data_IF_623642250919
#
_entry.id   IF_623642250919
#
_cell.length_a   1.000
_cell.length_b   1.000
_cell.length_c   1.000
_cell.angle_alpha   90.00
_cell.angle_beta   90.00
_cell.angle_gamma   90.00
#
_symmetry.space_group_name_H-M   'P 1'
#
loop_
_entity.id
_entity.type
_entity.pdbx_description
1 polymer ?
#
# COMPACT_ATOMS: atom_id res chain seq x y z
N UNK A 1 13.65 -13.47 19.65
CA UNK A 1 13.46 -11.44 19.93
C UNK A 1 14.60 -10.96 18.64
N UNK A 2 15.96 -10.94 19.11
CA UNK A 2 17.48 -10.79 18.00
C UNK A 2 17.36 -10.99 17.06
N UNK A 3 17.36 -12.64 16.87
CA UNK A 3 17.43 -13.62 16.01
C UNK A 3 16.34 -13.57 15.22
N UNK A 4 15.33 -13.20 15.23
CA UNK A 4 14.25 -12.71 14.40
C UNK A 4 14.45 -11.29 13.60
N UNK A 5 14.71 -10.27 14.45
CA UNK A 5 15.49 -9.16 14.00
C UNK A 5 16.25 -8.92 13.13
N UNK A 6 17.24 -9.93 13.64
CA UNK A 6 18.57 -10.29 12.04
C UNK A 6 17.54 -10.87 10.57
N UNK A 7 17.38 -12.02 10.71
CA UNK A 7 16.23 -12.73 9.75
C UNK A 7 15.35 -11.52 9.24
N UNK A 8 14.73 -10.40 9.62
CA UNK A 8 13.77 -9.67 8.86
C UNK A 8 14.60 -8.68 8.41
N UNK A 9 15.70 -7.92 8.83
CA UNK A 9 17.12 -6.76 8.39
C UNK A 9 17.14 -7.98 7.20
N UNK A 10 18.08 -9.00 7.12
CA UNK A 10 18.11 -9.66 5.90
C UNK A 10 17.16 -9.76 5.02
N UNK A 11 16.21 -10.61 4.96
CA UNK A 11 15.29 -10.64 4.12
C UNK A 11 15.13 -9.15 3.31
N UNK A 12 14.89 -7.94 4.23
CA UNK A 12 14.85 -6.39 3.85
C UNK A 12 15.87 -6.51 2.92
N UNK A 13 17.26 -6.46 2.93
CA UNK A 13 17.78 -6.41 2.28
C UNK A 13 18.17 -7.20 0.78
N UNK A 14 17.51 -8.74 0.88
CA UNK A 14 17.62 -9.23 -0.15
C UNK A 14 16.17 -8.62 -1.51
N UNK A 15 15.60 -8.23 -1.28
CA UNK A 15 14.28 -7.82 -1.18
C UNK A 15 14.87 -6.48 -2.18
N UNK A 16 15.48 -5.44 -1.89
CA UNK A 16 16.50 -3.94 -1.95
C UNK A 16 17.44 -4.85 -2.95
N UNK A 17 17.71 -5.56 -3.00
CA UNK A 17 18.99 -5.88 -3.70
C UNK A 17 18.20 -6.55 -5.11
N UNK A 18 17.55 -7.28 -5.23
CA UNK A 18 16.48 -7.59 -6.35
C UNK A 18 16.04 -6.60 -6.83
N UNK A 19 15.22 -5.49 -6.30
CA UNK A 19 14.85 -4.78 -6.70
C UNK A 19 16.08 -3.92 -7.61
N UNK A 20 16.67 -3.51 -6.96
CA UNK A 20 17.93 -2.71 -7.48
C UNK A 20 18.14 -3.24 -8.41
N UNK A 21 18.82 -4.77 -8.38
CA UNK A 21 19.11 -5.35 -9.82
C UNK A 21 18.39 -5.72 -10.84
N UNK A 22 16.51 -5.29 -10.63
CA UNK A 22 15.80 -5.20 -11.69
C UNK A 22 15.43 -6.94 -11.98
N UNK A 23 15.23 -7.96 -10.74
CA UNK A 23 15.23 -8.80 -10.77
C UNK A 23 13.58 -9.12 -10.04
N UNK A 24 12.55 -9.66 -10.57
CA UNK A 24 11.58 -9.68 -10.49
C UNK A 24 11.16 -10.40 -8.91
N UNK A 25 10.88 -9.57 -7.74
CA UNK A 25 10.84 -10.06 -6.53
C UNK A 25 9.28 -10.95 -5.97
N UNK A 26 9.76 -12.04 -6.46
CA UNK A 26 8.24 -12.90 -6.22
C UNK A 26 8.39 -13.68 -4.10
N UNK A 27 7.56 -13.43 -3.38
CA UNK A 27 7.95 -14.17 -2.15
C UNK A 27 8.22 -15.55 -1.79
N UNK A 28 7.66 -15.79 -2.77
CA UNK A 28 8.15 -17.83 -2.79
C UNK A 28 9.73 -17.67 -3.16
N UNK A 29 9.93 -17.16 -4.48
CA UNK A 29 11.49 -17.34 -5.03
C UNK A 29 12.46 -16.34 -3.37
N UNK A 30 12.33 -15.67 -2.80
CA UNK A 30 12.98 -14.71 -1.74
C UNK A 30 13.14 -16.18 -0.91
N UNK A 31 11.95 -16.80 -0.65
CA UNK A 31 12.09 -17.84 0.81
C UNK A 31 12.77 -18.80 0.09
N UNK A 32 12.67 -19.63 -0.75
CA UNK A 32 13.39 -20.71 -1.67
C UNK A 32 14.51 -20.13 -1.46
N UNK A 33 15.03 -18.95 -1.88
CA UNK A 33 16.95 -18.36 -1.56
C UNK A 33 17.40 -18.50 -0.47
N UNK A 34 16.61 -18.10 0.71
CA UNK A 34 16.83 -18.13 2.39
C UNK A 34 16.91 -19.57 2.82
N UNK A 35 16.20 -20.47 1.83
CA UNK A 35 16.40 -21.76 2.22
C UNK A 35 17.92 -22.68 1.82
N UNK A 36 18.03 -22.10 0.20
CA UNK A 36 19.01 -22.12 -0.32
C UNK A 36 20.15 -22.30 0.20
N UNK A 37 20.67 -20.63 1.21
CA UNK A 37 21.54 -20.07 2.28
C UNK A 37 21.70 -21.13 3.45
N UNK A 38 20.83 -21.22 3.92
CA UNK A 38 20.67 -22.16 5.19
C UNK A 38 19.56 -23.44 5.16
N UNK A 39 20.43 -24.41 4.69
CA UNK A 39 19.98 -25.78 4.73
C UNK A 39 19.24 -26.23 6.19
N UNK A 40 18.44 -26.76 6.23
CA UNK A 40 17.68 -27.55 7.24
C UNK A 40 18.56 -28.88 7.45
N UNK A 41 18.83 -28.83 8.57
CA UNK A 41 19.34 -30.46 8.81
C UNK A 41 18.51 -31.23 9.56
N UNK A 42 18.36 -32.72 9.38
CA UNK A 42 17.59 -33.57 10.45
C UNK A 42 16.41 -34.36 10.17
N UNK A 43 15.86 -35.26 11.05
CA UNK A 43 14.80 -36.44 10.66
C UNK A 43 13.72 -36.22 9.93
N UNK A 44 13.26 -34.40 10.45
CA UNK A 44 11.73 -34.16 10.07
C UNK A 44 12.17 -32.33 9.01
N UNK A 45 13.32 -32.28 8.56
CA UNK A 45 13.88 -31.24 7.90
C UNK A 45 12.88 -30.37 7.06
N UNK A 46 12.20 -31.54 5.93
CA UNK A 46 11.18 -31.52 5.07
C UNK A 46 10.08 -30.84 5.55
N UNK A 47 9.54 -31.50 6.64
CA UNK A 47 8.14 -31.17 7.56
C UNK A 47 8.83 -29.54 7.87
N UNK A 48 9.36 -29.02 8.72
CA UNK A 48 9.73 -27.69 9.37
C UNK A 48 9.85 -27.03 8.17
N UNK A 49 10.52 -26.99 7.08
CA UNK A 49 10.77 -26.39 6.03
C UNK A 49 9.24 -26.17 5.26
N UNK A 50 8.58 -27.15 4.88
CA UNK A 50 7.42 -26.68 4.88
C UNK A 50 6.30 -25.82 5.57
N UNK A 51 6.61 -26.01 6.87
CA UNK A 51 6.20 -24.82 8.13
C UNK A 51 6.30 -23.22 8.19
N UNK A 52 7.54 -23.76 7.89
CA UNK A 52 8.05 -22.26 7.90
C UNK A 52 8.30 -21.68 6.91
N UNK A 53 8.93 -22.57 5.40
CA UNK A 53 8.12 -21.72 3.96
C UNK A 53 6.43 -20.70 4.18
N UNK A 54 5.87 -21.38 4.62
CA UNK A 54 3.98 -20.50 4.78
C UNK A 54 4.60 -19.74 5.55
N UNK A 55 5.25 -19.79 6.81
CA UNK A 55 5.41 -18.23 7.76
C UNK A 55 6.26 -17.36 7.11
N UNK A 56 7.23 -17.77 6.47
CA UNK A 56 8.43 -16.90 5.66
C UNK A 56 7.61 -15.94 4.58
N UNK A 57 6.85 -16.46 3.95
CA UNK A 57 5.85 -15.75 2.66
C UNK A 57 5.67 -15.13 3.14
N UNK A 58 4.47 -15.40 4.45
CA UNK A 58 3.87 -14.02 4.62
C UNK A 58 4.48 -13.08 5.44
N UNK A 59 5.77 -13.18 6.01
CA UNK A 59 6.15 -12.39 6.28
C UNK A 59 6.98 -11.25 5.61
N UNK A 60 7.25 -12.00 4.19
CA UNK A 60 7.64 -11.55 3.08
C UNK A 60 7.06 -10.97 2.11
N UNK A 61 5.49 -10.98 2.03
CA UNK A 61 4.22 -10.78 1.31
C UNK A 61 4.07 -9.11 2.31
N UNK A 62 3.97 -9.11 3.49
CA UNK A 62 3.74 -8.05 4.35
C UNK A 62 5.38 -6.84 4.41
N UNK A 63 6.51 -7.12 3.83
CA UNK A 63 7.30 -5.94 3.83
C UNK A 63 7.36 -5.61 2.72
N UNK A 64 7.08 -6.56 1.24
CA UNK A 64 6.92 -6.34 0.42
C UNK A 64 5.65 -5.08 -0.12
N UNK A 65 4.56 -5.87 0.72
CA UNK A 65 3.42 -4.78 0.80
C UNK A 65 3.82 -2.74 1.40
N UNK A 66 5.00 -2.93 2.56
CA UNK A 66 5.51 -2.10 3.00
C UNK A 66 6.09 -1.06 1.71
N UNK A 67 6.80 -2.21 0.89
CA UNK A 67 7.69 -1.82 0.01
C UNK A 67 6.57 -1.00 -1.61
N UNK A 68 5.99 -1.46 -1.40
CA UNK A 68 4.95 -0.82 -2.94
C UNK A 68 3.85 -1.79 -2.98
N UNK A 69 3.59 -3.30 -2.60
CA UNK A 69 2.99 -4.02 -2.97
C UNK A 69 2.02 -4.14 -2.50
N UNK A 70 0.90 -3.15 -1.78
CA UNK A 70 -0.02 -2.71 -1.28
C UNK A 70 -1.17 -2.36 -2.03
N UNK A 71 -2.35 -3.24 -2.47
CA UNK A 71 -3.28 -3.13 -3.00
C UNK A 71 -4.56 -1.94 -2.33
N UNK A 72 -3.88 -1.85 -0.68
CA UNK A 72 -4.83 -1.16 -0.12
C UNK A 72 -4.34 0.32 -0.07
N UNK A 73 -5.48 1.28 0.14
CA UNK A 73 -5.59 2.47 0.19
C UNK A 73 -4.59 2.67 1.69
N UNK A 74 -3.62 3.28 1.47
CA UNK A 74 -2.85 3.39 2.43
C UNK A 74 -3.13 4.41 3.31
N UNK A 75 -3.68 4.16 4.37
CA UNK A 75 -3.46 4.87 5.43
C UNK A 75 -2.70 6.09 5.51
N UNK A 76 -3.35 7.04 6.03
CA UNK A 76 -3.42 8.53 5.73
C UNK A 76 -1.70 9.23 5.74
N UNK A 77 -0.94 8.84 4.64
CA UNK A 77 -0.05 9.70 4.37
C UNK A 77 0.24 9.62 2.90
N UNK A 78 -1.32 10.59 2.19
CA UNK A 78 -1.53 11.14 0.82
C UNK A 78 0.18 12.29 0.63
N UNK A 79 1.03 11.84 0.13
CA UNK A 79 1.43 12.67 -0.91
C UNK A 79 1.89 12.80 -2.15
N UNK A 80 0.77 13.43 -2.80
CA UNK A 80 0.78 13.47 -4.09
C UNK A 80 1.11 15.07 -4.44
N UNK A 81 2.13 15.33 -5.21
CA UNK A 81 1.94 16.02 -6.46
C UNK A 81 3.12 15.01 -7.27
N UNK A 82 2.52 15.27 -8.45
CA UNK A 82 3.33 15.10 -10.03
C UNK A 82 4.48 14.24 -9.73
N UNK A 83 4.34 13.02 -10.30
CA UNK A 83 5.31 11.75 -10.48
C UNK A 83 6.44 12.15 -12.19
N UNK A 84 7.59 12.99 -11.79
CA UNK A 84 8.45 13.59 -12.72
C UNK A 84 8.74 12.03 -13.85
N UNK A 85 8.40 11.63 -12.85
CA UNK A 85 9.30 9.66 -12.94
C UNK A 85 8.38 8.95 -12.93
N UNK A 86 8.81 8.02 -13.66
CA UNK A 86 7.70 6.46 -13.84
C UNK A 86 8.61 5.24 -12.60
N UNK A 87 7.87 5.40 -11.67
CA UNK A 87 8.19 4.33 -10.22
C UNK A 87 9.24 3.20 -10.59
N UNK A 88 10.19 2.58 -9.98
CA UNK A 88 10.97 1.42 -10.44
C UNK A 88 10.37 0.23 -10.35
N UNK A 89 9.53 -0.23 -10.09
CA UNK A 89 8.86 -1.27 -10.20
C UNK A 89 7.38 -0.89 -9.80
N UNK A 90 6.48 -2.33 -10.42
CA UNK A 90 4.60 -1.80 -10.19
C UNK A 90 4.44 -3.60 -9.56
N UNK A 91 3.61 -3.27 -8.76
CA UNK A 91 2.96 -4.73 -8.05
C UNK A 91 2.32 -5.13 -9.00
N UNK A 92 2.23 -6.61 -9.31
CA UNK A 92 1.56 -7.28 -10.69
C UNK A 92 0.87 -8.86 -10.14
N UNK A 93 0.05 -9.07 -10.68
CA UNK A 93 -0.34 -10.14 -10.50
C UNK A 93 -0.22 -11.26 -11.64
N UNK A 94 0.71 -12.53 -11.50
CA UNK A 94 1.43 -12.90 -12.05
C UNK A 94 1.60 -14.73 -12.09
N UNK A 95 0.33 -15.54 -12.53
CA UNK A 95 -0.13 -17.06 -12.23
C UNK A 95 -0.50 -17.10 -11.19
N UNK A 96 -1.56 -15.65 -10.62
CA UNK A 96 -2.21 -16.34 -9.05
C UNK A 96 -1.24 -15.42 -8.35
N UNK A 97 0.40 -15.61 -8.10
CA UNK A 97 0.84 -15.13 -7.68
C UNK A 97 1.12 -13.31 -7.46
N UNK A 98 1.60 -12.31 -6.43
CA UNK A 98 1.39 -10.89 -6.70
C UNK A 98 2.94 -10.98 -6.51
N UNK A 99 3.59 -9.96 -7.29
CA UNK A 99 5.11 -9.78 -7.38
C UNK A 99 4.97 -8.34 -7.57
N UNK A 100 6.55 -7.91 -7.04
CA UNK A 100 6.91 -6.61 -7.45
C UNK A 100 7.75 -7.04 -8.88
N UNK A 101 7.27 -6.13 -9.84
CA UNK A 101 7.83 -6.27 -11.33
C UNK A 101 8.43 -4.67 -11.69
N UNK A 102 10.16 -4.63 -12.45
CA UNK A 102 10.78 -3.95 -12.32
C UNK A 102 10.18 -3.16 -13.75
N UNK A 103 9.40 -2.30 -14.09
CA UNK A 103 9.52 -1.08 -15.24
C UNK A 103 9.45 -1.80 -16.40
N UNK A 104 11.34 -2.39 -16.82
CA UNK A 104 11.58 -2.92 -17.93
C UNK A 104 11.34 -4.53 -18.13
N UNK A 105 10.53 -4.95 -17.25
CA UNK A 105 9.83 -6.32 -17.29
C UNK A 105 8.97 -6.56 -17.25
N UNK A 106 7.74 -5.55 -17.00
CA UNK A 106 6.48 -5.16 -17.30
C UNK A 106 6.06 -5.17 -18.61
N UNK A 107 4.68 -5.86 -18.63
CA UNK A 107 4.55 -6.38 -19.74
C UNK A 107 3.19 -4.86 -20.51
N UNK A 108 2.96 -4.61 -21.51
CA UNK A 108 2.04 -3.44 -22.27
C UNK A 108 0.57 -3.42 -21.30
N UNK A 109 0.08 -4.63 -21.06
CA UNK A 109 -1.08 -5.44 -20.84
C UNK A 109 -0.82 -5.14 -19.02
N UNK A 110 0.42 -5.41 -18.65
CA UNK A 110 0.29 -5.06 -16.90
C UNK A 110 0.42 -3.60 -16.77
N UNK A 111 1.06 -2.87 -17.71
CA UNK A 111 1.08 -1.43 -17.64
C UNK A 111 -0.20 -0.65 -17.65
N UNK A 112 -1.04 -1.29 -18.71
CA UNK A 112 -2.17 -0.61 -18.98
C UNK A 112 -3.37 -0.75 -18.08
N UNK A 113 -3.42 -2.19 -17.29
CA UNK A 113 -4.27 -2.77 -16.03
C UNK A 113 -3.56 -1.28 -14.54
N UNK A 114 -2.38 -1.21 -14.44
CA UNK A 114 -1.73 -0.21 -13.61
C UNK A 114 -2.90 1.10 -13.68
N UNK A 115 -2.71 1.91 -15.07
CA UNK A 115 -2.86 3.22 -15.57
C UNK A 115 -4.49 3.06 -15.34
N UNK A 116 -5.32 2.06 -15.36
CA UNK A 116 -6.54 1.85 -15.47
C UNK A 116 -7.04 1.95 -13.82
N UNK A 117 -6.03 1.53 -13.19
CA UNK A 117 -6.44 1.15 -11.53
C UNK A 117 -6.36 2.84 -11.50
N UNK A 118 -5.07 3.76 -11.39
CA UNK A 118 -4.91 5.16 -11.22
C UNK A 118 -5.79 5.54 -11.44
N UNK A 119 -6.71 5.60 -12.65
CA UNK A 119 -7.74 6.50 -13.41
C UNK A 119 -9.21 6.00 -12.41
N UNK A 120 -8.78 4.74 -12.19
CA UNK A 120 -10.51 4.80 -10.66
C UNK A 120 -10.08 5.49 -9.67
N UNK A 121 -8.94 5.59 -9.14
CA UNK A 121 -8.48 6.14 -7.97
C UNK A 121 -8.97 7.61 -7.80
N UNK A 122 -8.31 7.99 -9.35
CA UNK A 122 -8.53 9.42 -9.30
C UNK A 122 -9.65 9.61 -9.30
N UNK A 123 -10.47 9.04 -10.09
CA UNK A 123 -12.52 9.41 -10.13
C UNK A 123 -12.71 9.31 -8.89
N UNK A 124 -12.37 7.96 -7.92
CA UNK A 124 -13.02 8.16 -6.26
C UNK A 124 -12.48 9.27 -5.18
N UNK A 125 -11.17 9.77 -5.90
CA UNK A 125 -10.71 11.14 -5.07
C UNK A 125 -11.74 12.60 -5.10
N UNK A 126 -11.84 12.31 -6.61
CA UNK A 126 -12.77 13.52 -7.10
C UNK A 126 -14.26 13.39 -6.83
N UNK A 127 -15.05 12.19 -6.79
CA UNK A 127 -16.13 12.06 -5.88
C UNK A 127 -16.21 12.16 -4.44
N UNK A 128 -15.21 12.08 -4.10
CA UNK A 128 -15.04 12.26 -2.83
C UNK A 128 -14.69 13.81 -2.08
N UNK A 129 -13.74 14.74 -3.21
CA UNK A 129 -14.17 16.20 -2.85
C UNK A 129 -15.74 16.72 -3.10
N UNK A 130 -15.99 16.59 -4.05
CA UNK A 130 -17.46 16.78 -4.24
C UNK A 130 -18.33 16.05 -3.41
N UNK A 131 -18.45 14.90 -2.44
CA UNK A 131 -19.42 14.91 -1.19
C UNK A 131 -18.58 16.05 -0.40
N UNK A 132 -17.23 16.16 0.02
CA UNK A 132 -16.61 17.11 1.08
C UNK A 132 -17.64 18.36 0.78
N UNK A 133 -17.52 19.05 -0.57
CA UNK A 133 -17.79 20.19 -0.88
C UNK A 133 -19.41 20.39 -0.47
N UNK A 134 -20.44 19.52 -1.09
CA UNK A 134 -21.73 19.15 -0.40
C UNK A 134 -22.01 19.31 1.08
N UNK A 135 -21.42 18.30 1.64
CA UNK A 135 -21.09 18.66 3.08
C UNK A 135 -20.91 19.72 4.09
N UNK A 136 -19.88 20.75 3.40
CA UNK A 136 -19.48 22.28 3.87
C UNK A 136 -21.06 23.01 3.30
N UNK A 137 -21.30 23.09 2.26
CA UNK A 137 -22.21 23.85 1.81
C UNK A 137 -23.13 23.43 2.88
N UNK A 138 -23.89 22.27 3.05
CA UNK A 138 -25.34 22.19 3.78
C UNK A 138 -24.72 22.64 5.31
N UNK A 139 -23.78 22.62 5.78
CA UNK A 139 -23.08 22.85 7.19
C UNK A 139 -23.51 24.91 7.00
N UNK A 140 -22.77 25.24 6.22
CA UNK A 140 -23.01 26.84 5.97
C UNK A 140 -24.19 27.20 5.88
N UNK A 141 -25.06 26.19 5.48
CA UNK A 141 -26.36 26.54 5.39
C UNK A 141 -27.11 26.44 6.54
N UNK A 142 -27.04 25.20 7.13
CA UNK A 142 -27.57 24.96 8.77
C UNK A 142 -27.14 26.59 9.49
N UNK A 143 -25.69 26.93 9.66
CA UNK A 143 -25.11 28.07 10.40
C UNK A 143 -26.09 29.50 10.53
N UNK A 144 -26.00 29.45 9.02
CA UNK A 144 -27.19 30.61 8.19
C UNK A 144 -28.42 30.57 8.73
N UNK A 145 -29.25 29.63 9.14
CA UNK A 145 -30.56 28.95 9.35
C UNK A 145 -30.35 29.74 10.89
N UNK A 146 -29.73 29.04 11.86
CA UNK A 146 -29.56 29.26 13.07
C UNK A 146 -29.06 30.40 13.65
N UNK A 147 -28.41 31.43 12.92
CA UNK A 147 -28.12 32.75 13.20
C UNK A 147 -29.23 33.25 12.92
N UNK A 148 -29.89 33.78 11.83
CA UNK A 148 -31.57 33.90 11.70
C UNK A 148 -32.56 33.31 12.74
N UNK A 149 -32.45 32.15 13.80
CA UNK A 149 -33.45 32.23 14.30
C UNK A 149 -33.00 32.33 15.89
N UNK A 150 -31.69 33.36 15.83
CA UNK A 150 -31.27 33.51 17.15
C UNK A 150 -32.29 35.06 17.77
N UNK A 151 -32.78 35.52 18.21
CA UNK A 151 -33.52 36.37 18.89
C UNK A 151 -33.24 37.41 19.38
N UNK A 152 -33.43 38.60 18.58
CA UNK A 152 -32.53 39.90 19.04
C UNK A 152 -33.28 40.34 20.37
N UNK A 153 -31.90 40.12 21.51
CA UNK A 153 -32.70 40.63 22.36
C UNK A 153 -32.67 42.21 22.56
N UNK A 154 -33.56 42.91 22.12
CA UNK A 154 -34.00 44.22 22.27
C UNK A 154 -34.11 44.72 23.56
N UNK A 155 -32.78 45.29 24.36
CA UNK A 155 -32.47 45.73 25.22
C UNK A 155 -33.47 46.67 26.05
N UNK A 156 -34.14 46.34 27.21
CA UNK A 156 -35.46 47.38 27.65
C UNK A 156 -34.36 48.93 27.88
N UNK A 157 -35.44 49.56 26.94
CA UNK A 157 -35.29 51.15 27.60
C UNK A 157 -35.89 51.35 29.00
N UNK A 158 -35.20 51.86 29.88
CA UNK A 158 -35.95 52.86 31.01
C UNK A 158 -35.89 53.67 30.93
N UNK A 159 -36.53 54.73 31.42
CA UNK A 159 -36.51 56.23 31.26
C UNK A 159 -35.61 56.42 32.67
#
# INVERSE_FOLDING_TARGET
MAKDAALLSELHKLIGQRIDSGVIAQPGQIVDDVFKGKPLSGYHSDFYKAFAKKQLVSVVTQMLKRIGMSDDPASPQMAFPGHRRLVKSYPVLRNGERALVPLSLCTPLELSNHISLLRKQAKGCENHAAELEEYVASKVSLEKAEAVNQPVQLAPESA
#
